data_IF_228340122562
#
_entry.id   IF_228340122562
#
_cell.length_a   1.000
_cell.length_b   1.000
_cell.length_c   1.000
_cell.angle_alpha   90.00
_cell.angle_beta   90.00
_cell.angle_gamma   90.00
#
_symmetry.space_group_name_H-M   'P 1'
#
loop_
_entity.id
_entity.type
_entity.pdbx_description
1 polymer ?
#
# COMPACT_ATOMS: atom_id res chain seq x y z
N UNK A 1 4.97 -15.76 51.79
CA UNK A 1 4.07 -16.49 52.58
C UNK A 1 3.44 -16.46 51.35
N UNK A 2 2.63 -17.45 51.37
CA UNK A 2 1.28 -18.37 50.53
C UNK A 2 0.86 -17.12 49.21
N UNK A 3 1.18 -17.78 47.63
CA UNK A 3 0.91 -19.10 46.75
C UNK A 3 -0.56 -19.26 47.54
N UNK A 4 -1.28 -19.50 46.23
CA UNK A 4 -2.11 -20.26 45.10
C UNK A 4 -3.03 -19.31 44.53
N UNK A 5 -3.70 -19.61 43.41
CA UNK A 5 -3.20 -21.12 42.40
C UNK A 5 -4.52 -21.48 41.30
N UNK A 6 -4.02 -21.64 40.64
CA UNK A 6 -5.17 -21.79 38.85
C UNK A 6 -6.61 -22.49 39.27
N UNK A 7 -7.44 -21.91 38.30
CA UNK A 7 -8.31 -23.65 38.19
C UNK A 7 -9.38 -22.91 36.70
N UNK A 8 -8.89 -23.94 36.27
CA UNK A 8 -10.04 -23.79 34.85
C UNK A 8 -11.30 -24.54 34.77
N UNK A 9 -12.41 -24.27 34.11
CA UNK A 9 -13.90 -25.16 33.24
C UNK A 9 -13.77 -23.83 32.42
N UNK A 10 -14.18 -24.02 31.05
CA UNK A 10 -15.17 -24.56 30.15
C UNK A 10 -16.29 -25.10 30.63
N UNK A 11 -17.50 -25.00 29.61
CA UNK A 11 -18.58 -26.00 29.94
C UNK A 11 -19.28 -25.35 27.79
N UNK A 12 -19.18 -26.33 27.31
CA UNK A 12 -20.09 -26.49 26.04
C UNK A 12 -21.85 -26.99 25.43
N UNK A 13 -21.98 -26.71 24.70
CA UNK A 13 -23.75 -27.52 24.40
C UNK A 13 -24.94 -26.36 24.62
N UNK A 14 -25.55 -25.85 23.39
CA UNK A 14 -26.74 -26.82 22.59
C UNK A 14 -27.65 -26.91 22.85
N UNK A 15 -28.58 -26.10 22.00
CA UNK A 15 -29.83 -26.36 21.33
C UNK A 15 -30.65 -25.44 20.00
N UNK A 16 -30.41 -26.45 19.46
CA UNK A 16 -31.36 -26.47 18.32
C UNK A 16 -33.06 -26.07 18.73
N UNK A 17 -33.50 -25.63 17.82
CA UNK A 17 -35.32 -25.91 17.38
C UNK A 17 -35.38 -25.64 15.91
N UNK A 18 -36.27 -26.64 15.37
CA UNK A 18 -36.40 -26.63 14.25
C UNK A 18 -38.03 -26.16 13.71
N UNK A 19 -38.28 -26.15 12.45
CA UNK A 19 -39.70 -26.37 11.80
C UNK A 19 -39.68 -25.50 10.59
N UNK A 20 -39.16 -26.42 9.17
CA UNK A 20 -40.57 -26.82 8.39
C UNK A 20 -41.41 -25.89 7.69
N UNK A 21 -41.75 -25.99 6.18
CA UNK A 21 -42.04 -27.11 5.18
C UNK A 21 -41.67 -26.34 3.77
N UNK A 22 -42.04 -26.25 2.61
CA UNK A 22 -41.73 -28.13 1.78
C UNK A 22 -40.82 -27.66 0.37
N UNK A 23 -41.53 -28.29 -0.45
CA UNK A 23 -40.84 -28.71 -1.58
C UNK A 23 -41.50 -28.59 -2.79
N UNK A 24 -41.09 -27.66 -4.39
CA UNK A 24 -41.61 -27.71 -5.42
C UNK A 24 -40.75 -28.20 -6.45
N UNK A 25 -40.71 -29.14 -7.42
CA UNK A 25 -39.49 -29.66 -8.40
C UNK A 25 -40.23 -28.96 -9.74
N UNK A 26 -39.10 -28.66 -10.41
CA UNK A 26 -39.20 -28.30 -11.75
C UNK A 26 -37.80 -28.26 -12.62
N UNK A 27 -37.50 -28.96 -13.56
CA UNK A 27 -36.51 -28.81 -14.63
C UNK A 27 -36.95 -28.15 -16.04
N UNK A 28 -36.70 -26.95 -16.08
CA UNK A 28 -36.24 -26.43 -17.39
C UNK A 28 -35.85 -25.24 -17.70
N UNK A 29 -34.63 -24.90 -18.24
CA UNK A 29 -34.26 -24.06 -19.14
C UNK A 29 -34.45 -22.44 -19.35
N UNK A 30 -33.48 -21.90 -19.36
CA UNK A 30 -33.44 -20.28 -20.25
C UNK A 30 -33.48 -19.31 -19.42
N UNK A 31 -33.20 -18.27 -19.02
CA UNK A 31 -33.39 -17.30 -18.50
C UNK A 31 -32.29 -16.28 -17.19
N UNK A 32 -31.52 -15.77 -17.76
CA UNK A 32 -30.80 -14.85 -17.11
C UNK A 32 -31.99 -13.93 -16.28
N UNK A 33 -31.48 -13.77 -14.87
CA UNK A 33 -31.41 -12.32 -14.44
C UNK A 33 -30.08 -11.78 -13.78
N UNK A 34 -28.90 -11.05 -14.79
CA UNK A 34 -28.14 -10.55 -13.74
C UNK A 34 -28.13 -9.93 -12.70
N UNK A 35 -27.06 -10.22 -11.44
CA UNK A 35 -27.08 -9.68 -10.25
C UNK A 35 -26.03 -8.43 -10.80
N UNK A 36 -26.84 -7.20 -10.84
CA UNK A 36 -26.53 -5.99 -11.38
C UNK A 36 -25.15 -5.23 -10.02
N UNK A 37 -24.31 -5.17 -10.21
CA UNK A 37 -23.44 -4.65 -9.08
C UNK A 37 -22.90 -3.38 -10.06
N UNK A 38 -23.51 -2.45 -9.41
CA UNK A 38 -23.35 -1.03 -9.91
C UNK A 38 -21.68 -0.70 -9.21
N UNK A 39 -21.02 -0.11 -10.31
CA UNK A 39 -19.81 0.42 -10.14
C UNK A 39 -20.34 2.14 -10.48
N UNK A 40 -20.69 2.19 -9.59
CA UNK A 40 -21.20 4.27 -9.86
C UNK A 40 -20.12 4.79 -10.67
N UNK A 41 -19.85 5.51 -12.21
CA UNK A 41 -19.37 6.62 -12.31
C UNK A 41 -20.15 6.95 -13.58
N UNK A 42 -20.84 8.03 -13.55
CA UNK A 42 -21.92 8.54 -14.95
C UNK A 42 -22.50 10.29 -14.22
N UNK A 43 -22.53 10.86 -15.15
CA UNK A 43 -22.79 10.59 -16.68
C UNK A 43 -21.97 11.65 -17.42
N UNK A 44 -21.69 10.88 -18.47
CA UNK A 44 -22.24 11.68 -20.27
C UNK A 44 -21.72 10.94 -21.18
N UNK A 45 -22.59 10.62 -22.09
CA UNK A 45 -22.50 9.86 -23.10
C UNK A 45 -23.01 8.48 -23.72
N UNK A 46 -23.81 8.20 -24.48
CA UNK A 46 -24.25 7.22 -24.82
C UNK A 46 -23.90 5.85 -25.67
N UNK A 47 -24.45 4.84 -25.98
CA UNK A 47 -22.96 3.53 -26.24
C UNK A 47 -23.44 3.28 -27.70
N UNK A 48 -22.51 3.06 -28.59
CA UNK A 48 -23.03 2.93 -30.13
C UNK A 48 -22.14 1.01 -30.42
N UNK A 49 -22.25 0.37 -30.96
CA UNK A 49 -21.93 -1.28 -31.21
C UNK A 49 -21.31 -1.37 -30.89
N UNK A 50 -20.22 -2.56 -30.36
CA UNK A 50 -19.20 -3.18 -30.51
C UNK A 50 -19.22 -4.09 -31.83
N UNK A 51 -18.13 -4.15 -32.50
CA UNK A 51 -17.97 -5.48 -33.35
C UNK A 51 -16.62 -5.77 -32.64
N UNK A 52 -16.71 -7.54 -32.61
CA UNK A 52 -15.81 -8.44 -32.34
C UNK A 52 -15.09 -8.34 -33.52
N UNK A 53 -13.44 -8.98 -33.19
CA UNK A 53 -13.31 -10.33 -32.66
C UNK A 53 -11.58 -10.30 -31.95
N UNK A 54 -11.03 -11.00 -31.71
CA UNK A 54 -11.38 -12.34 -30.72
C UNK A 54 -9.95 -12.70 -30.29
N UNK A 55 -9.18 -13.21 -29.61
CA UNK A 55 -8.32 -14.02 -29.08
C UNK A 55 -8.67 -15.52 -29.33
N UNK A 56 -7.39 -16.48 -29.54
CA UNK A 56 -7.01 -17.70 -29.57
C UNK A 56 -5.61 -18.04 -29.86
N UNK A 57 -4.71 -18.86 -29.66
CA UNK A 57 -5.35 -19.94 -28.10
C UNK A 57 -3.97 -19.79 -27.60
N UNK A 58 -4.15 -20.21 -26.08
CA UNK A 58 -3.16 -20.04 -25.05
C UNK A 58 -3.20 -21.81 -24.88
N UNK A 59 -2.05 -22.79 -24.77
CA UNK A 59 -2.37 -24.05 -24.41
C UNK A 59 -2.29 -24.18 -22.77
N UNK A 60 -2.46 -25.40 -22.33
CA UNK A 60 -2.86 -24.89 -20.97
C UNK A 60 -1.87 -24.68 -19.75
N UNK A 61 -2.71 -24.05 -18.77
CA UNK A 61 -1.56 -23.45 -17.44
C UNK A 61 -2.28 -22.18 -17.44
N UNK A 62 -3.05 -21.39 -17.86
CA UNK A 62 -3.17 -20.25 -18.00
C UNK A 62 -4.10 -18.85 -17.04
N UNK A 63 -3.25 -18.29 -16.67
CA UNK A 63 -3.75 -16.84 -16.33
C UNK A 63 -5.17 -16.93 -15.45
N UNK A 64 -5.42 -17.71 -14.23
CA UNK A 64 -6.50 -17.74 -13.60
C UNK A 64 -7.22 -16.91 -13.02
N UNK A 65 -6.53 -15.91 -12.37
CA UNK A 65 -6.69 -14.58 -11.52
C UNK A 65 -6.30 -13.26 -11.73
N UNK A 66 -6.65 -12.99 -13.11
CA UNK A 66 -6.46 -11.73 -13.02
C UNK A 66 -7.46 -11.00 -12.85
N UNK A 67 -7.34 -10.35 -11.73
CA UNK A 67 -7.86 -9.39 -10.95
C UNK A 67 -6.89 -7.58 -10.55
N UNK A 68 -8.04 -7.03 -11.90
CA UNK A 68 -7.08 -5.65 -12.01
C UNK A 68 -7.83 -4.66 -10.78
N UNK A 69 -7.11 -4.56 -9.96
CA UNK A 69 -6.52 -3.26 -9.58
C UNK A 69 -5.15 -3.01 -9.25
N UNK A 70 -3.85 -2.31 -9.70
CA UNK A 70 -3.30 -2.11 -9.03
C UNK A 70 -2.04 -3.61 -9.17
N UNK A 71 -2.46 -5.00 -9.71
CA UNK A 71 -1.76 -6.05 -10.76
C UNK A 71 -0.79 -6.80 -9.34
N UNK A 72 -1.50 -7.58 -8.67
CA UNK A 72 -0.60 -8.47 -7.68
C UNK A 72 -0.50 -10.12 -8.68
N UNK A 73 0.58 -10.43 -8.67
CA UNK A 73 0.68 -11.36 -9.51
C UNK A 73 1.37 -13.65 -9.10
N UNK A 74 2.12 -13.48 -10.58
CA UNK A 74 3.19 -14.50 -10.28
C UNK A 74 4.07 -13.90 -11.77
N UNK A 75 4.74 -13.03 -11.65
CA UNK A 75 5.74 -12.97 -12.46
C UNK A 75 5.44 -12.65 -14.01
N UNK A 76 5.56 -11.88 -14.38
CA UNK A 76 5.29 -11.27 -15.97
C UNK A 76 6.74 -11.29 -17.13
N UNK A 77 6.80 -12.61 -17.84
CA UNK A 77 7.98 -12.78 -18.33
C UNK A 77 7.91 -11.77 -19.90
N UNK A 78 8.84 -11.13 -20.08
CA UNK A 78 8.87 -10.48 -21.24
C UNK A 78 10.36 -10.98 -22.13
N UNK A 79 10.62 -11.70 -23.15
CA UNK A 79 11.68 -12.10 -24.13
C UNK A 79 11.59 -11.66 -25.06
N UNK A 80 10.38 -12.15 -25.98
CA UNK A 80 10.14 -12.10 -27.04
C UNK A 80 9.12 -10.95 -27.36
N UNK A 81 9.09 -10.27 -29.07
CA UNK A 81 8.41 -9.03 -29.33
C UNK A 81 6.96 -8.92 -29.15
N UNK A 82 5.95 -10.00 -28.79
CA UNK A 82 4.52 -9.88 -28.54
C UNK A 82 4.72 -10.14 -26.69
N UNK A 83 6.02 -10.65 -25.99
CA UNK A 83 5.93 -10.74 -24.63
C UNK A 83 5.27 -9.42 -23.97
N UNK A 84 4.18 -9.55 -23.11
CA UNK A 84 4.10 -8.18 -22.47
C UNK A 84 2.68 -8.07 -22.46
N UNK A 85 2.31 -6.70 -21.54
CA UNK A 85 0.44 -6.79 -20.96
C UNK A 85 0.56 -4.74 -21.44
N UNK A 86 -0.43 -5.44 -22.37
CA UNK A 86 -1.20 -3.23 -23.20
C UNK A 86 -2.04 -3.17 -22.19
N UNK A 87 -2.91 -2.28 -22.03
CA UNK A 87 -3.43 -2.00 -21.36
C UNK A 87 -4.02 -0.50 -22.35
N UNK A 88 -5.10 -0.49 -22.17
CA UNK A 88 -6.05 0.33 -22.98
C UNK A 88 -6.37 1.31 -22.10
N UNK A 89 -5.75 2.75 -22.70
CA UNK A 89 -6.83 4.07 -22.09
C UNK A 89 -8.18 4.06 -21.68
N UNK A 90 -8.63 4.96 -21.57
CA UNK A 90 -10.16 5.29 -21.16
C UNK A 90 -10.25 6.23 -22.60
N UNK A 91 -11.49 6.30 -23.38
CA UNK A 91 -11.45 6.91 -24.40
C UNK A 91 -11.96 8.50 -23.73
N UNK A 92 -12.21 8.58 -22.55
CA UNK A 92 -12.97 9.93 -22.34
C UNK A 92 -11.69 10.35 -21.15
N UNK A 93 -11.36 11.67 -20.82
CA UNK A 93 -11.00 12.51 -20.16
C UNK A 93 -9.51 13.09 -20.64
N UNK A 94 -8.11 13.28 -19.82
CA UNK A 94 -6.95 13.94 -20.25
C UNK A 94 -6.19 12.78 -19.54
N UNK A 95 -6.15 11.40 -20.37
CA UNK A 95 -5.53 10.12 -19.68
C UNK A 95 -3.84 10.27 -19.58
N UNK A 96 -2.80 11.68 -20.39
CA UNK A 96 -1.77 11.57 -19.76
C UNK A 96 -1.21 12.29 -18.89
N UNK A 97 -2.53 13.33 -18.24
CA UNK A 97 -2.40 13.83 -17.03
C UNK A 97 -2.06 13.26 -15.74
N UNK A 98 -2.38 11.54 -15.40
CA UNK A 98 -1.51 10.50 -14.41
C UNK A 98 -0.43 10.82 -14.54
N UNK A 99 0.19 10.79 -16.00
CA UNK A 99 2.09 10.83 -16.07
C UNK A 99 2.58 11.95 -15.14
N UNK A 100 1.77 13.24 -14.89
CA UNK A 100 2.77 14.57 -14.86
C UNK A 100 3.39 14.44 -13.58
N UNK A 101 2.44 13.35 -12.60
CA UNK A 101 3.24 13.00 -11.32
C UNK A 101 3.17 11.29 -10.79
N UNK A 102 3.94 10.68 -10.17
CA UNK A 102 3.87 9.66 -9.51
C UNK A 102 5.03 8.65 -9.46
N UNK A 103 4.72 7.40 -9.49
CA UNK A 103 5.72 6.11 -9.16
C UNK A 103 5.49 4.84 -10.08
N UNK A 104 6.25 4.50 -10.98
CA UNK A 104 6.68 2.90 -11.10
C UNK A 104 7.35 2.20 -10.73
N UNK A 105 7.01 1.32 -9.76
CA UNK A 105 7.55 -0.47 -8.85
C UNK A 105 7.71 -1.08 -9.43
N UNK A 106 8.39 -2.08 -9.51
CA UNK A 106 8.40 -3.16 -9.60
C UNK A 106 9.82 -4.04 -8.75
N UNK A 107 9.73 -5.48 -9.19
CA UNK A 107 10.92 -6.11 -9.01
C UNK A 107 11.03 -6.65 -10.68
N UNK A 108 12.49 -6.77 -10.83
CA UNK A 108 13.24 -6.71 -11.97
C UNK A 108 14.25 -7.84 -12.23
N UNK A 109 14.11 -9.39 -12.48
CA UNK A 109 15.55 -10.35 -12.85
C UNK A 109 15.50 -10.47 -14.13
N UNK A 110 16.79 -9.75 -14.82
CA UNK A 110 17.09 -9.74 -15.81
C UNK A 110 17.53 -11.47 -16.64
N UNK A 111 17.41 -11.44 -17.90
CA UNK A 111 18.01 -12.61 -18.25
C UNK A 111 19.76 -12.16 -18.87
N UNK A 112 19.68 -11.28 -18.56
CA UNK A 112 21.16 -10.51 -18.98
C UNK A 112 21.95 -9.71 -18.29
N UNK A 113 22.89 -9.43 -17.84
CA UNK A 113 24.39 -8.83 -17.15
C UNK A 113 24.64 -7.27 -17.83
N UNK A 114 24.39 -6.43 -16.70
CA UNK A 114 24.75 -5.14 -17.51
C UNK A 114 26.35 -4.63 -18.32
N UNK A 115 26.38 -4.69 -19.41
CA UNK A 115 27.02 -3.82 -20.16
C UNK A 115 27.26 -5.34 -21.76
N UNK A 116 26.55 -6.17 -21.27
CA UNK A 116 25.83 -7.25 -22.68
C UNK A 116 24.47 -6.82 -22.53
N UNK A 117 23.65 -6.35 -21.91
CA UNK A 117 22.20 -5.84 -21.94
C UNK A 117 21.58 -6.79 -22.77
N UNK A 118 20.06 -6.67 -22.69
CA UNK A 118 19.52 -7.00 -24.15
C UNK A 118 19.58 -7.06 -25.26
N UNK A 119 20.79 -5.97 -25.97
CA UNK A 119 21.28 -6.40 -26.99
C UNK A 119 20.68 -4.99 -27.65
N UNK A 120 19.49 -4.28 -27.36
CA UNK A 120 18.15 -3.37 -27.84
C UNK A 120 17.84 -2.62 -26.75
N UNK A 121 17.36 -1.54 -27.19
CA UNK A 121 16.44 -1.07 -25.83
C UNK A 121 15.33 -1.55 -25.31
N UNK A 122 15.03 -1.62 -24.19
CA UNK A 122 14.27 -2.88 -23.35
C UNK A 122 13.32 -1.45 -22.43
N UNK A 123 12.62 -2.01 -22.34
CA UNK A 123 10.89 -1.14 -21.95
C UNK A 123 10.53 -1.64 -20.85
N UNK A 124 10.10 -0.88 -19.24
CA UNK A 124 9.70 -1.48 -18.63
C UNK A 124 8.68 -1.07 -18.20
N UNK A 125 7.99 -0.20 -18.74
CA UNK A 125 6.50 0.43 -18.77
C UNK A 125 6.77 1.44 -20.27
N UNK A 126 5.56 1.45 -20.74
CA UNK A 126 6.09 3.18 -21.24
C UNK A 126 4.42 2.93 -22.46
N UNK A 127 4.32 4.26 -23.53
CA UNK A 127 3.43 4.17 -24.39
C UNK A 127 4.12 5.51 -25.34
N UNK A 128 3.08 5.57 -25.94
CA UNK A 128 3.44 5.99 -27.77
C UNK A 128 5.09 5.66 -28.28
N UNK A 129 5.87 6.19 -29.10
CA UNK A 129 6.87 5.72 -30.10
C UNK A 129 7.49 7.52 -29.63
N UNK A 130 9.11 7.02 -29.30
CA UNK A 130 10.19 8.19 -29.71
C UNK A 130 10.54 8.04 -31.18
N UNK A 131 10.36 9.36 -31.43
CA UNK A 131 10.72 9.56 -32.84
C UNK A 131 11.46 11.00 -33.03
N UNK A 132 12.40 10.94 -34.43
CA UNK A 132 13.42 12.40 -34.14
C UNK A 132 12.23 12.90 -34.92
N UNK A 133 12.97 14.51 -34.85
CA UNK A 133 12.11 15.58 -35.93
C UNK A 133 12.50 15.13 -37.01
N UNK A 134 11.03 15.48 -37.85
CA UNK A 134 9.84 16.21 -37.98
C UNK A 134 8.61 15.49 -36.77
N UNK A 135 9.19 13.64 -36.91
CA UNK A 135 7.70 12.95 -37.39
C UNK A 135 7.40 12.90 -35.52
N UNK A 136 7.35 13.75 -34.85
CA UNK A 136 7.33 13.35 -33.43
C UNK A 136 6.08 13.27 -32.93
N UNK A 137 5.51 12.30 -32.34
CA UNK A 137 4.15 12.01 -32.12
C UNK A 137 3.80 11.85 -30.53
N UNK A 138 4.92 11.74 -30.11
CA UNK A 138 4.97 11.49 -28.36
C UNK A 138 5.19 9.98 -27.70
N UNK A 139 5.19 10.40 -26.36
CA UNK A 139 6.06 9.03 -25.97
C UNK A 139 6.38 9.51 -24.34
N UNK A 140 6.01 8.25 -24.03
CA UNK A 140 6.62 8.35 -22.05
C UNK A 140 7.41 7.03 -22.11
N UNK A 141 8.18 6.97 -21.60
CA UNK A 141 8.61 5.66 -21.13
C UNK A 141 10.02 5.40 -20.04
N UNK A 142 9.83 4.43 -19.05
CA UNK A 142 11.00 4.20 -18.07
C UNK A 142 11.62 2.77 -19.10
N UNK A 143 12.99 2.98 -19.96
CA UNK A 143 13.73 2.52 -20.38
C UNK A 143 14.95 2.15 -20.14
N UNK A 144 15.82 0.93 -20.90
CA UNK A 144 17.24 0.81 -20.45
C UNK A 144 17.85 0.72 -21.68
N UNK A 145 18.95 1.30 -22.31
CA UNK A 145 20.19 1.02 -23.34
C UNK A 145 20.27 -0.55 -23.38
N UNK A 146 20.64 -0.63 -24.81
CA UNK A 146 20.87 -1.52 -25.47
C UNK A 146 22.20 -2.40 -24.68
N UNK A 147 23.15 -1.71 -24.14
CA UNK A 147 24.46 -1.98 -23.43
C UNK A 147 23.81 -2.61 -21.58
N UNK A 148 22.63 -2.45 -21.45
CA UNK A 148 21.87 -2.75 -20.28
C UNK A 148 22.89 -1.82 -18.92
N UNK A 149 23.36 -1.22 -19.47
CA UNK A 149 24.12 -0.06 -18.53
C UNK A 149 23.55 1.17 -17.77
N UNK A 150 22.40 1.65 -18.02
CA UNK A 150 21.58 2.62 -17.99
C UNK A 150 19.99 2.49 -18.13
N UNK A 151 19.44 3.05 -16.75
CA UNK A 151 18.14 2.97 -16.60
C UNK A 151 17.61 4.31 -16.56
N UNK A 152 16.74 5.03 -17.71
CA UNK A 152 16.25 6.07 -18.08
C UNK A 152 14.98 6.02 -18.23
N UNK A 153 14.20 7.26 -17.45
CA UNK A 153 12.96 8.12 -17.70
C UNK A 153 13.06 9.03 -18.93
N UNK A 154 12.36 8.94 -20.16
CA UNK A 154 12.31 9.66 -21.00
C UNK A 154 10.78 10.06 -22.16
N UNK A 155 10.65 11.08 -22.49
CA UNK A 155 9.31 11.81 -22.47
C UNK A 155 9.47 12.55 -24.24
N UNK A 156 8.23 12.45 -24.79
CA UNK A 156 8.26 13.69 -25.79
C UNK A 156 6.90 13.98 -25.95
N UNK A 157 6.73 14.95 -26.82
CA UNK A 157 5.92 15.61 -27.06
C UNK A 157 5.42 15.76 -28.81
N UNK A 158 4.67 16.43 -29.27
CA UNK A 158 5.24 16.92 -30.89
C UNK A 158 6.10 17.66 -31.38
N UNK A 159 7.07 17.83 -30.13
CA UNK A 159 7.78 19.51 -30.74
C UNK A 159 9.28 19.52 -29.83
N UNK A 160 8.96 18.44 -28.95
CA UNK A 160 10.13 18.38 -28.33
C UNK A 160 10.60 17.26 -27.41
N UNK A 161 11.60 16.30 -27.53
CA UNK A 161 11.75 15.05 -26.55
C UNK A 161 13.27 15.19 -25.37
N UNK A 162 12.92 14.86 -24.26
CA UNK A 162 14.14 14.79 -23.38
C UNK A 162 14.08 13.36 -22.38
N UNK A 163 14.48 12.93 -22.30
CA UNK A 163 15.55 12.03 -21.19
C UNK A 163 15.59 12.99 -20.22
N UNK A 164 14.70 12.75 -18.22
CA UNK A 164 14.31 13.68 -17.61
C UNK A 164 15.71 13.18 -16.52
N UNK A 165 15.66 12.01 -16.63
CA UNK A 165 16.85 11.29 -15.83
C UNK A 165 17.20 10.03 -16.21
N UNK A 166 19.04 9.90 -16.14
CA UNK A 166 19.08 8.50 -16.73
C UNK A 166 20.11 7.96 -15.15
N UNK A 167 20.12 6.80 -14.89
CA UNK A 167 21.05 6.52 -13.71
C UNK A 167 21.86 5.07 -14.38
N UNK A 168 22.90 5.42 -13.98
CA UNK A 168 23.89 3.85 -14.11
C UNK A 168 23.58 2.67 -13.48
N UNK A 169 23.23 1.75 -13.95
CA UNK A 169 22.74 0.38 -13.24
C UNK A 169 23.81 -0.84 -13.70
N UNK A 170 24.21 -1.41 -12.57
CA UNK A 170 25.04 -2.60 -12.79
C UNK A 170 24.03 -4.00 -11.89
N UNK A 171 23.15 -4.46 -13.25
CA UNK A 171 22.65 -5.78 -12.97
C UNK A 171 23.42 -6.93 -13.43
N UNK A 172 23.08 -8.03 -12.31
CA UNK A 172 23.91 -9.48 -12.75
C UNK A 172 22.09 -10.35 -13.17
N UNK A 173 22.41 -10.99 -14.12
CA UNK A 173 21.91 -11.99 -14.64
C UNK A 173 21.19 -12.73 -13.96
N UNK A 174 19.99 -13.29 -13.86
CA UNK A 174 18.86 -13.99 -12.77
C UNK A 174 18.89 -13.65 -11.43
N UNK A 175 19.28 -12.32 -10.89
CA UNK A 175 19.41 -11.76 -9.87
C UNK A 175 18.00 -10.84 -9.56
N UNK A 176 17.32 -10.74 -8.58
CA UNK A 176 16.22 -9.94 -8.81
C UNK A 176 17.05 -8.53 -8.31
N UNK A 177 16.17 -7.51 -8.25
CA UNK A 177 16.41 -6.02 -7.86
C UNK A 177 15.03 -5.28 -8.04
N UNK A 178 15.35 -4.52 -6.86
CA UNK A 178 13.84 -3.54 -6.98
C UNK A 178 14.05 -2.50 -7.84
N UNK A 179 13.36 -1.66 -8.53
CA UNK A 179 13.58 -0.49 -9.34
C UNK A 179 11.94 0.45 -8.92
N UNK A 180 12.66 1.59 -8.27
CA UNK A 180 11.19 2.14 -8.28
C UNK A 180 11.76 3.97 -8.96
N UNK A 181 10.78 4.37 -10.10
CA UNK A 181 11.02 5.49 -10.84
C UNK A 181 10.25 6.68 -10.83
N UNK A 182 10.15 7.90 -9.50
CA UNK A 182 9.53 8.54 -9.27
C UNK A 182 9.09 9.94 -10.23
N UNK A 183 8.09 10.43 -10.32
CA UNK A 183 8.26 11.49 -10.98
C UNK A 183 7.59 12.65 -11.09
N UNK A 184 8.00 13.44 -11.09
CA UNK A 184 6.86 15.34 -10.47
C UNK A 184 7.45 16.53 -11.57
N UNK A 185 6.25 17.62 -11.33
CA UNK A 185 7.04 19.00 -11.84
C UNK A 185 8.67 19.22 -11.41
N UNK A 186 8.42 19.04 -9.76
CA UNK A 186 9.64 19.39 -9.00
C UNK A 186 11.01 18.95 -9.28
N UNK A 187 11.12 17.34 -9.55
CA UNK A 187 11.93 16.70 -10.14
C UNK A 187 11.57 14.83 -10.24
N UNK A 188 12.72 14.47 -10.60
CA UNK A 188 12.82 13.02 -11.10
C UNK A 188 13.83 12.40 -10.67
N UNK A 189 13.36 10.98 -10.07
CA UNK A 189 14.39 9.75 -9.02
C UNK A 189 14.04 8.76 -9.49
N UNK A 190 15.64 8.05 -9.95
CA UNK A 190 15.64 6.48 -10.07
C UNK A 190 16.11 5.94 -8.77
N UNK A 191 15.29 4.68 -8.13
CA UNK A 191 16.12 4.18 -7.22
C UNK A 191 16.15 2.41 -7.48
N UNK A 192 17.36 1.86 -7.30
CA UNK A 192 17.68 0.76 -7.54
C UNK A 192 18.39 -0.04 -6.10
N UNK A 193 17.71 -1.15 -5.86
CA UNK A 193 17.59 -1.55 -4.76
C UNK A 193 18.24 -0.65 -3.55
N UNK A 194 17.04 0.44 -3.81
CA UNK A 194 17.01 1.57 -2.44
C UNK A 194 18.24 2.45 -2.79
N UNK A 195 19.32 2.15 -3.60
CA UNK A 195 20.08 3.33 -3.65
C UNK A 195 19.49 4.11 -4.87
N UNK A 196 19.70 5.54 -4.36
CA UNK A 196 18.92 6.79 -4.91
C UNK A 196 19.64 7.58 -6.00
N UNK A 197 19.01 7.60 -7.33
CA UNK A 197 20.08 8.65 -8.26
C UNK A 197 18.64 9.96 -8.61
N UNK A 198 19.27 10.68 -8.50
CA UNK A 198 19.00 12.15 -8.78
C UNK A 198 19.44 12.91 -7.94
N UNK A 199 18.67 14.62 -8.08
CA UNK A 199 16.91 14.45 -8.87
C UNK A 199 17.40 14.52 -10.26
N UNK A 200 16.88 14.13 -11.43
CA UNK A 200 16.90 14.65 -12.36
C UNK A 200 16.19 15.84 -12.99
N UNK A 201 16.01 16.42 -14.14
CA UNK A 201 14.74 17.48 -14.82
C UNK A 201 13.53 16.74 -14.34
N UNK A 202 12.62 17.46 -13.98
CA UNK A 202 11.25 17.55 -13.55
C UNK A 202 10.53 17.94 -14.66
N UNK A 203 9.05 17.10 -14.58
CA UNK A 203 8.02 16.69 -15.40
C UNK A 203 7.60 18.25 -16.63
N UNK A 204 8.34 18.35 -16.80
CA UNK A 204 7.52 20.08 -17.44
C UNK A 204 6.55 19.71 -18.57
N UNK A 205 6.20 19.34 -19.26
CA UNK A 205 5.59 19.22 -20.05
C UNK A 205 5.10 17.52 -20.31
N UNK A 206 3.85 17.18 -21.20
CA UNK A 206 3.20 15.73 -21.24
C UNK A 206 3.30 15.17 -22.74
N UNK A 207 3.45 14.32 -22.93
CA UNK A 207 2.91 13.76 -24.49
C UNK A 207 1.51 14.42 -24.19
N UNK A 208 1.25 14.31 -26.16
CA UNK A 208 -0.04 14.42 -26.31
C UNK A 208 -0.96 13.40 -25.87
N UNK A 209 -2.33 13.92 -25.14
CA UNK A 209 -3.37 12.35 -25.20
C UNK A 209 -3.41 11.59 -26.04
N UNK A 210 -3.58 11.70 -27.29
CA UNK A 210 -3.01 10.34 -28.43
C UNK A 210 -2.51 9.36 -28.43
N UNK A 211 -1.27 9.99 -27.86
CA UNK A 211 0.32 9.05 -28.02
C UNK A 211 0.08 7.91 -27.18
N UNK A 212 -0.68 8.06 -25.97
CA UNK A 212 -1.39 7.13 -25.16
C UNK A 212 -2.57 5.98 -25.39
N UNK A 213 -3.63 7.22 -26.56
CA UNK A 213 -4.89 6.22 -26.89
C UNK A 213 -4.28 5.61 -27.56
N UNK A 214 -3.22 5.88 -28.67
CA UNK A 214 -3.29 5.42 -30.26
C UNK A 214 -2.62 4.18 -29.60
N UNK A 215 -1.93 4.03 -28.78
CA UNK A 215 -0.82 2.62 -28.24
C UNK A 215 -0.98 2.05 -27.33
N UNK A 216 -2.30 2.51 -26.34
CA UNK A 216 -2.08 1.93 -25.33
C UNK A 216 -0.81 2.18 -24.12
N UNK A 217 -1.37 1.84 -23.26
CA UNK A 217 0.33 1.28 -22.33
C UNK A 217 0.14 0.40 -21.99
N UNK A 218 1.80 0.28 -22.34
CA UNK A 218 2.73 -1.30 -22.07
C UNK A 218 3.32 -1.51 -20.93
N UNK A 219 3.96 -2.98 -20.65
CA UNK A 219 4.42 -2.79 -19.47
C UNK A 219 5.17 -3.95 -19.88
N UNK A 220 6.95 -4.62 -19.61
CA UNK A 220 7.78 -5.15 -19.95
C UNK A 220 8.37 -5.35 -21.46
N UNK A 221 7.30 -4.57 -22.14
CA UNK A 221 7.53 -4.08 -23.73
C UNK A 221 7.35 -2.71 -24.27
N UNK A 222 7.93 -2.50 -25.35
CA UNK A 222 7.28 -0.90 -26.18
C UNK A 222 5.84 -1.34 -26.65
N UNK A 223 4.78 -0.30 -26.65
CA UNK A 223 3.51 -0.74 -27.65
C UNK A 223 3.87 -1.74 -28.67
N UNK A 224 4.73 -1.39 -29.65
CA UNK A 224 4.93 -2.35 -30.87
C UNK A 224 5.88 -3.29 -30.27
N UNK A 225 5.69 -3.95 -29.59
CA UNK A 225 6.54 -5.38 -29.32
C UNK A 225 7.64 -5.25 -29.73
N UNK A 226 8.84 -4.15 -30.09
CA UNK A 226 9.88 -4.28 -30.32
C UNK A 226 11.19 -4.33 -29.40
N UNK A 227 11.12 -3.44 -28.40
CA UNK A 227 11.53 -3.47 -26.97
C UNK A 227 11.25 -4.63 -25.89
N UNK A 228 11.19 -5.73 -25.61
CA UNK A 228 11.15 -6.32 -24.61
C UNK A 228 11.77 -6.29 -23.91
N UNK A 229 11.75 -6.11 -22.23
CA UNK A 229 12.69 -5.91 -21.06
C UNK A 229 13.89 -7.34 -21.07
N UNK A 230 13.54 -8.33 -21.76
CA UNK A 230 14.44 -9.31 -21.45
C UNK A 230 14.79 -10.09 -20.11
N UNK A 231 13.35 -10.47 -19.04
CA UNK A 231 14.02 -11.05 -17.78
C UNK A 231 12.49 -10.90 -17.38
N UNK A 232 12.19 -11.04 -16.17
CA UNK A 232 10.93 -11.09 -15.29
C UNK A 232 11.06 -9.97 -14.60
N UNK A 233 9.47 -9.72 -14.40
CA UNK A 233 9.34 -8.18 -13.89
C UNK A 233 8.02 -9.02 -12.86
N UNK A 234 8.43 -8.87 -11.69
CA UNK A 234 7.38 -9.03 -10.58
C UNK A 234 6.42 -8.15 -9.56
N UNK A 235 5.41 -8.08 -8.92
CA UNK A 235 4.91 -6.63 -7.88
C UNK A 235 5.13 -5.32 -8.34
N UNK A 236 4.40 -5.40 -10.05
CA UNK A 236 4.36 -4.39 -10.22
C UNK A 236 3.46 -3.16 -10.19
N UNK A 237 3.74 -2.17 -9.43
CA UNK A 237 2.82 -1.04 -8.96
C UNK A 237 2.96 0.01 -9.34
N UNK A 238 1.67 1.03 -9.36
CA UNK A 238 1.69 2.39 -10.14
C UNK A 238 0.89 2.87 -8.78
N UNK A 239 1.98 4.58 -9.00
CA UNK A 239 1.10 5.30 -7.63
C UNK A 239 1.11 6.78 -8.23
N UNK A 240 0.20 7.14 -8.23
CA UNK A 240 -0.12 8.96 -8.44
C UNK A 240 0.41 9.67 -7.88
N UNK A 241 1.42 9.43 -7.43
CA UNK A 241 1.92 10.32 -6.34
C UNK A 241 3.46 10.05 -6.88
N UNK A 242 4.42 10.64 -6.20
CA UNK A 242 5.76 10.58 -6.24
C UNK A 242 6.09 9.68 -4.94
N UNK A 243 6.51 8.62 -4.50
CA UNK A 243 7.15 7.84 -3.37
C UNK A 243 8.55 8.74 -2.85
N UNK A 244 8.75 9.11 -1.89
CA UNK A 244 9.94 9.28 -1.54
C UNK A 244 10.93 8.31 -1.33
N UNK A 245 12.24 8.87 -0.77
CA UNK A 245 13.74 7.87 -0.43
C UNK A 245 13.29 7.27 0.76
N UNK A 246 12.52 7.64 1.69
CA UNK A 246 12.48 7.36 3.12
C UNK A 246 11.21 5.99 3.09
N UNK A 247 9.80 6.13 1.79
CA UNK A 247 9.15 5.09 1.43
C UNK A 247 9.75 4.15 1.12
N UNK A 248 10.35 4.28 0.03
CA UNK A 248 11.62 3.65 -1.04
C UNK A 248 11.82 2.73 -0.19
N UNK A 249 13.26 3.01 0.85
CA UNK A 249 14.64 2.81 1.87
C UNK A 249 13.71 1.96 2.81
N UNK A 250 12.13 2.16 3.67
CA UNK A 250 11.83 1.48 4.69
C UNK A 250 12.11 0.08 4.21
N UNK A 251 11.72 -0.23 3.11
CA UNK A 251 12.30 -2.07 3.16
C UNK A 251 13.08 -2.56 3.46
N UNK A 252 14.26 -1.73 3.21
CA UNK A 252 15.79 -1.28 3.86
C UNK A 252 15.89 -1.75 5.55
N UNK A 253 14.80 -1.65 6.16
CA UNK A 253 14.90 -1.27 7.94
C UNK A 253 13.71 -2.51 8.38
N UNK A 254 12.91 -3.01 7.49
CA UNK A 254 11.69 -3.78 7.92
C UNK A 254 12.14 -5.40 7.30
N UNK A 255 11.07 -6.53 8.46
CA UNK A 255 11.26 -7.54 7.58
C UNK A 255 9.83 -7.73 6.93
N UNK A 256 9.29 -8.15 5.55
CA UNK A 256 8.27 -8.51 4.98
C UNK A 256 8.33 -9.97 4.58
N UNK A 257 7.04 -10.17 4.14
CA UNK A 257 6.87 -11.45 4.01
C UNK A 257 5.47 -11.76 3.16
N UNK A 258 5.46 -12.55 2.32
CA UNK A 258 4.42 -13.27 1.66
C UNK A 258 4.38 -14.77 1.41
N UNK A 259 3.12 -14.79 0.57
CA UNK A 259 2.52 -16.57 1.02
C UNK A 259 2.31 -17.24 -0.05
N UNK A 260 2.44 -18.14 -0.63
CA UNK A 260 2.41 -18.37 -1.64
C UNK A 260 1.29 -19.99 -1.67
N UNK A 261 0.48 -19.47 -1.51
CA UNK A 261 -1.08 -20.68 -1.29
C UNK A 261 -0.80 -21.91 -2.18
N UNK A 262 0.07 -21.65 -3.43
CA UNK A 262 -0.09 -22.61 -4.67
C UNK A 262 0.89 -23.58 -4.06
N UNK A 263 2.27 -23.23 -3.42
CA UNK A 263 3.49 -23.65 -3.11
C UNK A 263 3.25 -24.18 -1.69
N UNK A 264 2.30 -23.93 -1.04
CA UNK A 264 2.02 -23.98 0.45
C UNK A 264 2.91 -23.41 1.00
N UNK A 265 3.74 -22.03 1.34
CA UNK A 265 4.89 -21.92 2.20
C UNK A 265 4.17 -19.99 1.96
N UNK A 266 5.95 -19.83 2.72
CA UNK A 266 5.68 -18.49 3.23
C UNK A 266 6.90 -17.69 3.47
N UNK A 267 7.10 -17.24 2.34
CA UNK A 267 8.58 -16.51 1.63
C UNK A 267 8.81 -15.08 2.99
N UNK A 268 9.94 -15.40 3.60
CA UNK A 268 10.32 -13.88 4.64
C UNK A 268 11.50 -13.19 3.83
N UNK A 269 11.32 -12.13 4.13
CA UNK A 269 12.38 -10.82 3.44
C UNK A 269 12.74 -9.95 4.25
N UNK A 270 14.36 -9.94 4.61
CA UNK A 270 14.54 -9.15 5.13
C UNK A 270 15.84 -8.05 4.72
N UNK A 271 16.36 -6.86 5.40
CA UNK A 271 17.41 -6.29 4.73
C UNK A 271 18.84 -6.67 4.53
N UNK A 272 19.41 -6.56 3.39
CA UNK A 272 20.64 -7.05 2.63
C UNK A 272 21.78 -6.49 3.64
N UNK A 273 21.45 -5.33 4.36
CA UNK A 273 22.68 -4.33 5.66
C UNK A 273 22.98 -5.25 6.58
N UNK A 274 22.27 -6.18 6.66
CA UNK A 274 22.04 -7.11 8.08
C UNK A 274 23.56 -8.14 8.17
N UNK A 275 24.25 -8.43 9.14
CA UNK A 275 25.64 -9.11 9.57
C UNK A 275 24.64 -10.46 9.72
N UNK A 276 24.69 -11.64 8.23
CA UNK A 276 25.28 -13.16 8.70
C UNK A 276 25.81 -13.72 9.03
N UNK A 277 25.69 -15.16 9.98
CA UNK A 277 24.14 -15.89 8.99
C UNK A 277 23.75 -15.61 10.39
N UNK A 278 22.12 -15.74 9.88
CA UNK A 278 20.64 -15.70 10.45
C UNK A 278 20.31 -17.35 11.36
N UNK A 279 19.98 -16.94 12.81
CA UNK A 279 19.14 -17.70 13.03
C UNK A 279 17.40 -17.39 12.99
N UNK A 280 16.67 -18.25 12.11
CA UNK A 280 15.41 -18.42 11.93
C UNK A 280 14.17 -19.16 12.75
N UNK A 281 13.46 -18.62 13.31
CA UNK A 281 12.36 -19.26 14.14
C UNK A 281 11.04 -19.11 14.01
N UNK A 282 9.87 -19.72 14.21
CA UNK A 282 8.43 -19.58 13.97
C UNK A 282 7.62 -19.98 15.08
N UNK A 283 6.72 -19.12 15.10
CA UNK A 283 5.55 -19.97 16.32
C UNK A 283 4.31 -19.66 15.69
N UNK A 284 3.23 -20.50 15.69
CA UNK A 284 1.70 -19.86 15.84
C UNK A 284 1.42 -18.97 16.74
N UNK A 285 1.06 -18.32 16.28
CA UNK A 285 0.20 -16.87 17.28
C UNK A 285 -0.30 -17.62 18.45
N UNK A 286 -0.13 -17.00 20.16
CA UNK A 286 -0.43 -17.42 20.82
C UNK A 286 0.40 -17.86 21.73
N UNK A 287 0.95 -19.15 21.10
CA UNK A 287 2.29 -20.14 21.24
C UNK A 287 3.41 -19.25 22.01
N UNK A 288 3.64 -19.85 23.27
CA UNK A 288 4.96 -19.27 23.94
C UNK A 288 6.47 -19.73 23.01
N UNK A 289 6.18 -21.17 22.87
CA UNK A 289 7.50 -21.31 22.33
C UNK A 289 7.78 -21.31 20.98
N UNK A 290 8.94 -20.90 20.78
CA UNK A 290 9.71 -20.65 19.24
C UNK A 290 9.99 -21.88 18.60
N UNK A 291 9.51 -22.69 17.07
CA UNK A 291 10.33 -23.45 17.06
C UNK A 291 11.59 -23.18 16.09
N UNK A 292 12.58 -23.69 16.18
CA UNK A 292 13.55 -23.04 14.92
C UNK A 292 13.59 -23.76 14.03
N UNK A 293 13.66 -22.98 12.86
CA UNK A 293 13.65 -23.54 11.49
C UNK A 293 14.83 -23.41 10.76
N UNK A 294 15.74 -22.36 10.95
CA UNK A 294 17.29 -22.36 10.51
C UNK A 294 18.46 -21.70 11.59
N UNK A 295 19.61 -22.49 11.44
CA UNK A 295 20.45 -22.12 12.53
C UNK A 295 21.64 -20.97 12.35
N UNK A 296 21.74 -21.25 10.97
CA UNK A 296 23.44 -20.51 9.78
C UNK A 296 22.92 -20.38 8.37
N UNK A 297 21.82 -19.46 8.75
CA UNK A 297 21.30 -19.35 7.15
C UNK A 297 22.03 -17.76 6.96
N UNK A 298 22.52 -18.05 5.45
CA UNK A 298 23.46 -17.17 4.86
C UNK A 298 22.56 -15.93 3.97
N UNK A 299 21.06 -16.02 3.46
CA UNK A 299 20.72 -15.50 2.66
C UNK A 299 19.94 -14.51 3.32
N UNK A 300 19.26 -13.07 2.54
CA UNK A 300 18.32 -12.17 3.14
C UNK A 300 16.80 -12.43 2.91
N UNK A 301 16.52 -13.88 2.13
CA UNK A 301 14.99 -14.59 2.13
C UNK A 301 15.07 -15.71 2.51
N UNK A 302 14.08 -16.56 3.33
CA UNK A 302 14.04 -17.67 3.62
C UNK A 302 12.92 -18.09 3.80
N UNK A 303 12.26 -19.36 2.49
CA UNK A 303 11.15 -19.80 2.22
C UNK A 303 10.76 -21.09 3.23
N UNK A 304 9.60 -21.00 4.15
CA UNK A 304 9.12 -21.87 4.61
C UNK A 304 8.41 -22.80 4.25
N UNK A 305 7.86 -24.21 4.55
CA UNK A 305 7.28 -24.87 3.52
C UNK A 305 6.00 -25.70 4.53
N UNK A 306 5.22 -26.16 3.88
CA UNK A 306 3.77 -26.84 4.29
C UNK A 306 4.06 -27.43 5.18
N UNK A 307 4.97 -28.30 5.65
CA UNK A 307 4.73 -29.60 6.69
C UNK A 307 4.28 -29.06 7.84
N UNK A 308 4.48 -27.70 8.43
CA UNK A 308 4.07 -27.35 9.65
C UNK A 308 3.18 -26.22 9.22
N UNK A 309 2.75 -25.86 8.71
CA UNK A 309 1.99 -24.50 7.95
C UNK A 309 0.58 -24.76 7.46
N UNK A 310 -0.44 -24.00 8.21
CA UNK A 310 -1.95 -24.28 7.96
C UNK A 310 -2.68 -23.30 7.84
N UNK A 311 -3.71 -23.26 6.58
CA UNK A 311 -4.14 -22.14 6.51
C UNK A 311 -5.41 -21.83 7.92
N UNK A 312 -5.66 -20.47 7.99
CA UNK A 312 -6.41 -20.12 9.10
C UNK A 312 -5.93 -19.64 10.22
N UNK A 313 -4.89 -19.70 10.03
CA UNK A 313 -3.72 -19.76 11.14
C UNK A 313 -2.44 -17.99 10.76
N UNK A 314 -2.27 -17.32 11.94
CA UNK A 314 -1.02 -16.72 12.20
C UNK A 314 -0.13 -17.12 12.82
N UNK A 315 0.97 -16.81 11.99
CA UNK A 315 2.66 -17.48 12.14
C UNK A 315 2.81 -15.73 12.51
N UNK A 316 3.63 -16.25 13.36
CA UNK A 316 5.11 -15.11 14.20
C UNK A 316 6.24 -15.81 13.96
N UNK A 317 6.41 -14.59 12.94
CA UNK A 317 8.42 -15.16 12.59
C UNK A 317 9.47 -14.49 13.19
N UNK A 318 10.69 -14.63 13.57
CA UNK A 318 11.69 -14.25 14.00
C UNK A 318 13.09 -14.35 13.55
N UNK A 319 13.86 -13.13 13.35
CA UNK A 319 15.44 -13.65 12.52
C UNK A 319 15.80 -12.84 12.95
N UNK A 320 17.54 -13.38 13.91
CA UNK A 320 18.36 -12.64 14.71
C UNK A 320 19.56 -13.20 14.14
N UNK A 321 20.69 -11.98 13.44
CA UNK A 321 21.94 -12.20 13.15
C UNK A 321 22.62 -13.22 13.98
N UNK A 322 23.88 -13.74 14.23
CA UNK A 322 24.70 -14.82 14.72
C UNK A 322 25.65 -13.84 15.15
N UNK A 323 25.84 -12.97 15.02
CA UNK A 323 26.55 -11.56 15.55
C UNK A 323 26.03 -10.88 16.98
N UNK A 324 25.00 -11.62 17.22
CA UNK A 324 23.90 -10.63 18.71
C UNK A 324 24.22 -9.41 18.71
N UNK A 325 24.86 -8.35 17.39
CA UNK A 325 24.85 -7.18 17.51
C UNK A 325 23.90 -6.30 17.52
N UNK A 326 22.64 -7.24 16.58
CA UNK A 326 21.21 -6.32 15.89
C UNK A 326 20.61 -6.80 16.87
N UNK A 327 19.62 -6.32 16.60
CA UNK A 327 18.48 -5.81 17.32
C UNK A 327 17.47 -7.10 16.43
N UNK A 328 17.04 -8.07 17.06
CA UNK A 328 15.76 -8.92 17.02
C UNK A 328 14.72 -8.57 15.88
N UNK A 329 14.59 -8.70 14.80
CA UNK A 329 13.25 -8.52 14.01
C UNK A 329 12.15 -9.77 14.30
N UNK A 330 10.99 -9.49 14.43
CA UNK A 330 9.71 -10.14 14.63
C UNK A 330 8.62 -9.06 13.45
N UNK A 331 7.83 -10.90 12.79
CA UNK A 331 6.57 -10.41 12.07
C UNK A 331 5.35 -11.29 12.07
N UNK A 332 4.40 -10.95 11.80
CA UNK A 332 3.42 -12.06 12.23
C UNK A 332 2.88 -11.67 10.87
N UNK A 333 2.59 -12.88 10.67
CA UNK A 333 1.68 -13.32 8.77
C UNK A 333 0.74 -13.81 8.82
N UNK A 334 -0.02 -13.66 8.56
CA UNK A 334 -1.44 -14.56 8.43
C UNK A 334 -1.65 -15.50 7.30
N UNK A 335 -1.70 -16.85 7.33
CA UNK A 335 -1.89 -17.92 6.29
C UNK A 335 -3.30 -17.96 5.52
N UNK A 336 -3.68 -17.61 4.58
CA UNK A 336 -4.73 -18.09 3.85
C UNK A 336 -6.21 -17.42 5.00
N UNK A 337 -5.99 -16.66 5.68
CA UNK A 337 -6.59 -15.88 6.68
C UNK A 337 -8.64 -15.81 5.75
N UNK A 338 -9.23 -16.24 6.25
CA UNK A 338 -10.63 -15.65 5.86
C UNK A 338 -10.75 -14.03 5.97
N UNK A 339 -10.83 -13.25 4.85
CA UNK A 339 -11.31 -12.03 5.30
C UNK A 339 -11.90 -11.15 6.13
N UNK A 340 -11.14 -10.75 6.85
CA UNK A 340 -11.40 -10.17 8.40
C UNK A 340 -12.67 -8.84 8.01
N UNK A 341 -13.47 -9.52 7.47
CA UNK A 341 -14.72 -8.79 8.14
C UNK A 341 -15.27 -8.16 8.92
N UNK A 342 -14.11 -6.71 9.42
CA UNK A 342 -13.92 -6.17 10.68
C UNK A 342 -15.99 -5.56 11.15
N UNK A 343 -16.51 -6.20 12.02
CA UNK A 343 -17.95 -5.94 12.18
C UNK A 343 -17.55 -5.19 13.44
N UNK A 344 -17.27 -3.64 13.26
CA UNK A 344 -17.34 -2.64 13.98
C UNK A 344 -17.72 -1.34 13.59
N UNK A 345 -17.49 -0.09 13.93
CA UNK A 345 -17.81 0.75 13.88
C UNK A 345 -16.53 1.83 13.47
N UNK A 346 -16.38 2.62 12.61
CA UNK A 346 -15.65 3.74 12.65
C UNK A 346 -16.13 5.12 12.46
N UNK A 347 -15.98 5.91 13.39
CA UNK A 347 -16.16 7.42 13.37
C UNK A 347 -14.85 8.52 12.78
N UNK A 348 -15.07 9.09 11.78
CA UNK A 348 -14.24 10.18 11.35
C UNK A 348 -15.12 10.95 11.82
N UNK A 349 -14.43 11.90 12.55
CA UNK A 349 -14.54 13.37 12.69
C UNK A 349 -13.89 14.30 11.83
N UNK A 350 -14.38 15.27 10.99
CA UNK A 350 -13.30 16.45 10.12
C UNK A 350 -13.72 17.24 10.94
N UNK A 351 -12.85 18.01 10.73
CA UNK A 351 -12.68 19.72 10.91
C UNK A 351 -13.70 20.39 10.22
N UNK A 352 -14.80 21.03 10.91
CA UNK A 352 -15.43 21.61 9.92
C UNK A 352 -15.20 22.64 8.73
N UNK A 353 -14.58 23.32 9.15
CA UNK A 353 -13.35 24.29 8.09
C UNK A 353 -13.44 23.33 6.86
N UNK A 354 -12.34 22.03 6.76
CA UNK A 354 -12.01 21.45 6.17
C UNK A 354 -12.77 20.08 5.12
N UNK A 355 -13.90 19.75 6.16
CA UNK A 355 -14.67 18.89 5.69
C UNK A 355 -15.00 19.01 4.25
N UNK A 356 -15.69 20.40 3.72
CA UNK A 356 -15.92 20.48 2.21
C UNK A 356 -15.14 20.39 1.32
N UNK A 357 -14.19 21.15 1.55
CA UNK A 357 -12.66 20.59 0.79
C UNK A 357 -12.21 19.19 0.43
N UNK A 358 -12.77 18.16 1.35
CA UNK A 358 -12.25 16.42 1.32
C UNK A 358 -13.73 15.52 1.11
N UNK A 359 -14.39 16.60 0.29
CA UNK A 359 -15.71 15.51 0.17
C UNK A 359 -15.30 14.20 -0.43
N UNK A 360 -14.31 14.08 -1.58
CA UNK A 360 -14.12 13.40 -2.46
C UNK A 360 -13.43 12.01 -1.86
N UNK A 361 -12.21 12.52 -0.84
CA UNK A 361 -11.24 11.76 -0.68
C UNK A 361 -12.07 11.35 0.62
N UNK A 362 -13.00 12.00 1.38
CA UNK A 362 -13.38 11.01 2.63
C UNK A 362 -14.44 9.79 2.19
N UNK A 363 -15.63 10.12 0.77
CA UNK A 363 -16.10 9.32 0.28
C UNK A 363 -15.49 8.05 -0.19
N UNK A 364 -14.57 8.06 -0.73
CA UNK A 364 -13.28 7.12 -1.42
C UNK A 364 -12.71 6.69 -0.24
N UNK A 365 -12.41 6.81 0.69
CA UNK A 365 -11.98 6.73 2.10
C UNK A 365 -12.84 5.58 2.71
N UNK A 366 -14.03 6.41 2.90
CA UNK A 366 -15.31 5.80 3.90
C UNK A 366 -15.63 4.31 2.76
N UNK A 367 -15.95 4.44 1.27
CA UNK A 367 -16.11 3.33 0.89
C UNK A 367 -15.25 2.57 0.75
N UNK A 368 -13.89 2.82 1.00
CA UNK A 368 -12.46 1.68 1.26
C UNK A 368 -12.82 1.03 2.64
N UNK A 369 -13.18 1.52 3.60
CA UNK A 369 -12.92 0.89 4.75
C UNK A 369 -14.65 0.25 5.13
N UNK A 370 -15.68 0.47 4.45
CA UNK A 370 -16.78 -0.18 4.33
C UNK A 370 -16.63 -1.94 3.41
N UNK A 371 -16.08 -1.91 2.53
CA UNK A 371 -15.29 -2.96 1.35
C UNK A 371 -14.64 -3.80 2.48
N UNK A 372 -14.14 -3.53 3.55
CA UNK A 372 -13.66 -3.86 4.56
C UNK A 372 -14.19 -4.48 5.99
N UNK A 373 -15.49 -4.20 5.88
CA UNK A 373 -16.58 -4.72 6.28
C UNK A 373 -17.08 -3.88 7.61
N UNK A 374 -16.04 -2.26 7.71
CA UNK A 374 -16.11 -1.16 9.01
C UNK A 374 -17.79 -0.75 8.51
N UNK A 375 -18.70 -0.18 9.19
CA UNK A 375 -19.91 0.61 9.47
C UNK A 375 -18.90 1.63 9.59
N UNK A 376 -18.76 2.56 8.76
CA UNK A 376 -18.43 4.34 8.34
C UNK A 376 -19.47 4.95 8.86
N UNK A 377 -19.08 5.91 10.30
CA UNK A 377 -19.85 7.00 10.14
C UNK A 377 -18.97 8.30 10.00
N UNK A 378 -19.54 9.24 9.27
CA UNK A 378 -18.40 10.24 9.25
C UNK A 378 -19.32 11.96 9.48
N UNK A 379 -18.70 12.73 10.43
CA UNK A 379 -19.52 13.97 11.15
C UNK A 379 -18.46 14.99 11.19
N UNK A 380 -18.83 15.88 11.63
CA UNK A 380 -17.66 17.66 11.62
C UNK A 380 -17.93 17.66 12.75
N UNK A 381 -16.79 18.30 13.66
CA UNK A 381 -16.34 18.41 14.85
C UNK A 381 -15.63 19.94 14.37
N UNK A 382 -15.73 21.19 15.94
CA UNK A 382 -15.33 22.16 15.55
C UNK A 382 -13.91 22.29 15.71
N UNK A 383 -13.20 22.60 15.21
CA UNK A 383 -11.91 23.90 15.15
C UNK A 383 -11.43 24.26 15.98
N UNK A 384 -10.54 23.92 16.56
CA UNK A 384 -9.41 24.14 17.79
C UNK A 384 -8.93 25.97 17.71
N UNK A 385 -9.26 26.70 18.50
CA UNK A 385 -9.17 28.18 18.59
C UNK A 385 -7.45 28.25 19.10
N UNK A 386 -5.97 28.20 18.48
CA UNK A 386 -5.13 28.19 18.34
C UNK A 386 -4.84 29.94 19.25
N UNK A 387 -5.84 30.81 19.26
CA UNK A 387 -5.34 31.89 19.14
C UNK A 387 -6.10 32.44 21.04
N UNK A 388 -7.00 31.91 21.26
CA UNK A 388 -8.00 32.14 22.50
C UNK A 388 -8.48 30.69 23.18
N UNK A 389 -7.93 30.05 24.12
CA UNK A 389 -7.81 29.18 24.44
C UNK A 389 -9.35 28.71 25.63
N UNK A 390 -9.68 30.41 25.73
CA UNK A 390 -11.33 30.39 26.59
C UNK A 390 -12.29 29.97 25.70
N UNK A 391 -12.07 29.35 24.43
CA UNK A 391 -12.70 29.10 23.41
C UNK A 391 -13.47 27.38 23.43
N UNK A 392 -11.77 27.15 23.60
CA UNK A 392 -11.81 25.31 23.22
C UNK A 392 -12.28 24.67 24.50
N UNK A 393 -12.42 24.81 25.68
CA UNK A 393 -13.55 23.82 26.58
C UNK A 393 -14.98 23.29 25.79
N UNK A 394 -15.99 24.29 25.82
CA UNK A 394 -16.96 24.16 25.22
C UNK A 394 -17.03 23.47 23.32
N UNK A 395 -16.02 23.82 23.10
CA UNK A 395 -16.06 23.15 21.57
C UNK A 395 -15.24 21.91 21.80
N UNK A 396 -14.08 21.23 22.85
CA UNK A 396 -13.96 20.10 23.52
C UNK A 396 -15.23 19.04 24.07
N UNK A 397 -15.98 19.72 24.64
CA UNK A 397 -17.51 19.20 25.13
C UNK A 397 -18.17 19.26 23.76
N UNK A 398 -18.43 19.63 22.93
CA UNK A 398 -19.21 19.13 21.81
C UNK A 398 -18.42 18.05 20.65
N UNK A 399 -17.07 17.88 20.88
CA UNK A 399 -16.38 16.57 20.19
C UNK A 399 -16.53 15.62 20.96
N UNK A 400 -16.70 15.87 22.35
CA UNK A 400 -16.99 14.58 23.15
C UNK A 400 -18.10 14.22 23.22
N UNK A 401 -19.20 15.00 22.69
CA UNK A 401 -20.60 14.74 22.91
C UNK A 401 -20.99 13.87 22.02
N UNK A 402 -20.20 14.45 20.72
CA UNK A 402 -20.28 13.77 19.13
C UNK A 402 -20.01 12.25 18.88
N UNK A 403 -18.75 12.03 19.95
CA UNK A 403 -17.94 10.50 20.17
C UNK A 403 -18.67 9.77 21.28
N UNK A 404 -19.36 10.39 21.81
CA UNK A 404 -20.20 9.53 23.07
C UNK A 404 -21.58 9.34 22.12
N UNK A 405 -22.21 10.30 21.19
CA UNK A 405 -23.24 9.79 20.71
C UNK A 405 -23.68 8.64 19.69
N UNK A 406 -22.61 8.99 18.59
CA UNK A 406 -22.43 7.69 17.72
C UNK A 406 -22.00 6.42 18.64
N UNK A 407 -20.47 6.28 19.45
CA UNK A 407 -20.22 5.07 19.99
C UNK A 407 -20.71 4.80 21.15
N UNK A 408 -21.19 5.25 22.04
CA UNK A 408 -21.55 4.82 23.47
C UNK A 408 -22.76 3.61 23.27
N UNK A 409 -23.35 3.77 22.28
CA UNK A 409 -24.29 2.77 21.88
C UNK A 409 -23.53 1.10 21.58
N UNK A 410 -22.17 1.56 20.77
CA UNK A 410 -21.94 0.34 20.16
C UNK A 410 -20.96 -0.52 20.94
N UNK A 411 -21.38 -0.88 22.40
CA UNK A 411 -21.00 -1.85 23.56
C UNK A 411 -20.09 -2.67 23.23
N UNK A 412 -20.17 -3.79 22.30
CA UNK A 412 -19.75 -5.10 22.44
C UNK A 412 -19.13 -5.17 20.75
N UNK A 413 -18.88 -4.03 20.33
CA UNK A 413 -18.52 -3.85 18.86
C UNK A 413 -16.97 -3.29 18.86
N UNK A 414 -15.93 -3.95 17.87
CA UNK A 414 -14.68 -2.94 18.06
C UNK A 414 -15.32 -1.49 17.31
N UNK A 415 -14.95 -0.41 17.91
CA UNK A 415 -14.40 1.23 17.89
C UNK A 415 -13.45 1.34 17.20
N UNK A 416 -13.58 2.12 16.79
CA UNK A 416 -12.55 3.40 15.90
C UNK A 416 -12.71 4.76 16.18
N UNK A 417 -11.89 5.84 16.53
CA UNK A 417 -12.26 7.06 15.97
C UNK A 417 -11.03 7.73 15.45
N UNK A 418 -11.30 7.98 14.54
CA UNK A 418 -10.25 9.04 13.57
C UNK A 418 -10.74 10.47 13.59
N UNK A 419 -9.92 11.54 14.24
CA UNK A 419 -9.53 13.00 13.82
C UNK A 419 -9.12 13.29 12.53
N UNK A 420 -9.64 14.07 11.76
CA UNK A 420 -8.82 14.64 10.82
C UNK A 420 -9.04 16.52 10.60
N UNK A 421 -8.11 17.09 10.05
CA UNK A 421 -7.57 18.53 10.21
C UNK A 421 -7.17 18.89 12.04
N UNK A 422 -7.79 19.80 12.14
CA UNK A 422 -7.54 20.60 13.25
C UNK A 422 -8.91 20.89 14.25
N UNK A 423 -9.64 19.54 14.61
CA UNK A 423 -10.44 19.16 15.64
C UNK A 423 -9.94 19.82 16.81
N UNK A 424 -11.27 20.19 17.77
CA UNK A 424 -10.34 20.53 19.04
C UNK A 424 -10.16 19.72 19.77
N UNK A 425 -9.01 19.89 20.42
CA UNK A 425 -8.26 18.76 21.41
C UNK A 425 -8.13 19.42 23.04
N UNK A 426 -8.40 18.62 24.12
CA UNK A 426 -7.97 19.37 25.45
C UNK A 426 -6.16 18.84 25.57
N UNK A 427 -6.25 19.70 26.96
CA UNK A 427 -4.66 19.62 27.56
C UNK A 427 -4.90 18.69 28.12
N UNK A 428 -4.04 17.71 28.35
CA UNK A 428 -4.07 16.91 29.99
C UNK A 428 -2.85 16.32 30.11
N UNK A 429 -2.39 15.83 31.71
CA UNK A 429 -1.01 15.60 32.39
C UNK A 429 -0.01 16.95 32.69
N UNK A 430 0.58 15.87 33.35
CA UNK A 430 1.71 16.94 34.25
C UNK A 430 3.12 16.76 34.17
N UNK A 431 3.38 15.51 33.69
CA UNK A 431 4.50 14.47 34.02
C UNK A 431 5.61 14.75 32.36
N UNK A 432 6.38 15.12 32.52
CA UNK A 432 7.57 14.82 31.24
C UNK A 432 8.10 12.95 31.27
N UNK A 433 7.08 12.62 30.44
CA UNK A 433 6.78 10.67 30.40
C UNK A 433 7.92 10.32 29.83
N UNK A 434 8.47 10.90 28.52
CA UNK A 434 10.08 10.96 27.48
C UNK A 434 11.03 11.29 28.46
N UNK A 435 11.26 11.47 29.94
CA UNK A 435 12.14 11.54 30.20
C UNK A 435 12.99 13.73 30.35
N UNK A 436 12.30 14.11 29.56
CA UNK A 436 12.43 15.78 30.17
C UNK A 436 12.19 16.03 31.13
N UNK A 437 13.04 16.32 32.06
CA UNK A 437 13.19 16.64 33.39
C UNK A 437 14.17 17.51 34.03
N UNK A 438 14.68 18.07 32.98
CA UNK A 438 15.69 18.60 33.26
C UNK A 438 15.78 20.12 33.85
N UNK A 439 16.09 21.09 34.68
CA UNK A 439 15.97 22.62 34.93
C UNK A 439 16.14 22.91 33.75
N UNK A 440 15.32 23.90 33.32
CA UNK A 440 14.93 24.85 31.79
C UNK A 440 14.37 23.72 30.76
N UNK A 441 13.64 22.63 31.24
CA UNK A 441 12.99 21.54 30.57
C UNK A 441 11.68 22.30 30.12
N UNK A 442 10.54 22.28 29.16
CA UNK A 442 9.45 22.57 28.87
C UNK A 442 8.64 21.49 28.41
N UNK A 443 8.78 20.17 28.52
CA UNK A 443 7.96 18.86 28.73
C UNK A 443 7.14 18.70 29.80
N UNK A 444 7.06 19.41 30.56
CA UNK A 444 6.51 19.24 32.23
C UNK A 444 4.87 20.58 31.80
N UNK A 445 4.19 19.98 32.22
CA UNK A 445 3.06 20.21 32.32
C UNK A 445 1.95 19.48 31.48
N UNK A 446 0.60 20.46 31.00
CA UNK A 446 -0.16 19.48 30.29
C UNK A 446 -0.09 19.64 28.52
N UNK A 447 0.06 18.53 27.92
CA UNK A 447 -0.32 18.46 26.33
C UNK A 447 -1.32 17.84 25.94
N UNK A 448 -1.08 18.39 24.54
CA UNK A 448 -2.56 18.06 23.61
C UNK A 448 -2.42 16.15 23.91
N UNK A 449 -4.43 15.71 24.01
CA UNK A 449 -4.80 14.93 24.47
C UNK A 449 -5.62 13.79 24.10
N UNK A 450 -5.66 13.96 22.48
CA UNK A 450 -6.66 13.27 21.92
C UNK A 450 -7.52 12.15 22.53
N UNK A 451 -6.47 10.75 22.91
CA UNK A 451 -7.04 9.71 23.58
C UNK A 451 -8.02 10.40 24.79
N UNK A 452 -8.34 11.65 25.24
CA UNK A 452 -9.38 11.83 26.21
C UNK A 452 -10.68 11.75 25.30
N UNK A 453 -10.78 11.23 23.93
CA UNK A 453 -12.29 11.25 23.17
C UNK A 453 -12.48 9.86 23.67
N UNK A 454 -11.39 8.79 23.78
CA UNK A 454 -11.59 7.20 23.65
C UNK A 454 -12.22 6.64 25.06
N UNK A 455 -12.14 8.09 26.26
CA UNK A 455 -12.78 7.22 27.32
C UNK A 455 -14.02 7.56 27.35
N UNK A 456 -14.77 6.41 26.86
CA UNK A 456 -16.12 6.49 26.83
C UNK A 456 -17.06 6.87 28.28
N UNK A 457 -16.52 6.10 29.49
CA UNK A 457 -17.20 5.49 30.58
C UNK A 457 -16.94 6.93 32.04
N UNK A 458 -15.46 8.20 31.73
CA UNK A 458 -15.99 9.10 31.89
C UNK A 458 -14.60 9.04 33.46
N UNK A 459 -13.91 8.35 33.46
CA UNK A 459 -12.79 8.49 34.13
C UNK A 459 -11.95 9.22 33.74
N UNK A 460 -12.11 10.39 33.40
CA UNK A 460 -10.96 11.64 33.38
C UNK A 460 -10.90 12.54 34.60
N UNK A 461 -10.13 12.14 35.05
CA UNK A 461 -9.60 13.20 36.16
C UNK A 461 -8.73 14.50 36.59
N UNK A 462 -8.46 14.96 35.34
CA UNK A 462 -7.96 16.08 35.14
C UNK A 462 -8.62 16.95 35.00
N UNK A 463 -8.70 18.31 36.16
CA UNK A 463 -9.73 18.93 35.96
C UNK A 463 -8.72 20.61 35.76
N UNK A 464 -7.79 20.48 36.43
CA UNK A 464 -6.75 21.47 36.19
C UNK A 464 -5.18 21.26 36.09
N UNK A 465 -4.25 21.18 35.37
CA UNK A 465 -3.16 21.77 35.59
C UNK A 465 -2.25 22.91 35.47
N UNK A 466 -2.06 23.34 36.18
CA UNK A 466 -0.96 24.75 36.20
C UNK A 466 0.56 24.73 36.63
N UNK A 467 0.81 25.12 35.46
CA UNK A 467 2.60 24.70 35.35
C UNK A 467 2.92 25.78 34.11
N UNK A 468 3.91 26.82 34.83
CA UNK A 468 4.70 27.37 33.78
C UNK A 468 5.94 27.15 33.34
N UNK A 469 6.24 26.45 32.02
CA UNK A 469 7.46 26.24 31.52
C UNK A 469 8.72 27.49 31.32
N UNK A 470 9.86 27.00 31.67
CA UNK A 470 10.53 27.99 32.20
C UNK A 470 11.82 28.72 30.63
N UNK A 471 11.14 28.49 29.62
CA UNK A 471 11.74 28.98 28.64
C UNK A 471 10.84 29.68 27.44
N UNK A 472 11.26 31.11 27.27
CA UNK A 472 10.76 31.67 26.14
C UNK A 472 10.95 30.62 24.74
N UNK A 473 9.83 30.14 23.91
CA UNK A 473 9.19 29.88 22.75
C UNK A 473 9.21 31.14 21.88
N UNK A 474 10.61 32.06 21.77
CA UNK A 474 10.70 32.61 20.33
C UNK A 474 10.72 32.11 19.66
N UNK A 475 9.94 31.50 18.59
CA UNK A 475 10.17 30.97 17.06
C UNK A 475 9.47 32.09 16.35
#
# INVERSE_FOLDING_TARGET
>A
MSDWKSRRMLWFCLACFLSWMTAASGQETAGMPGATLHLGFDPLIQPVPIRKQTWTVVPEGTLANLHTSGITGQGLVSRQAMDGILLQAPQTGAPTAAFLRGTFKCFFKPDWTSGQGPGRHATLAGFGQWKVPPDMTGYWGITMDPTGKQLQLGIQSTTRGETLIAADIQFEKDRWVEIAVSYAPEGTWIHVDGVTHGPGQGVSFLPPDRALSDTGLSIGNAPKGNQPVGGILDEVQWFNFPLKQVELESRQWSMSARVDDKQSSIHLSWPSTLDGPFAIRRRPQGQSRWRLLETEWKGFHYQDFAAALQKGQIYQYQVQSRSGKERLRDLAVGYALPANVHPGTILILVDETLAPQLQVELELYSRTLEREGWQVLVDQAPRHDDRDWSRNPPLISRVKGLVQSHLSHQIHQTRLLLLLGHVSVPYSGFRALDGHTRPQDDHRGAWPCDVYYGDLDGVWTDHSVSHTNQTSRFN
#
